data_IF_938930103135
#
_entry.id   IF_938930103135
#
_cell.length_a   1.000
_cell.length_b   1.000
_cell.length_c   1.000
_cell.angle_alpha   90.00
_cell.angle_beta   90.00
_cell.angle_gamma   90.00
#
_symmetry.space_group_name_H-M   'P 1'
#
loop_
_entity.id
_entity.type
_entity.pdbx_description
1 polymer ?
#
# COMPACT_ATOMS: atom_id res chain seq x y z
N UNK A 1 4.55 4.01 -13.92
CA UNK A 1 4.06 5.25 -13.50
C UNK A 1 5.20 5.32 -12.70
N UNK A 2 5.68 6.70 -12.39
CA UNK A 2 6.66 6.84 -11.31
C UNK A 2 5.77 7.48 -9.66
N UNK A 3 6.12 6.17 -8.57
CA UNK A 3 5.66 6.33 -7.53
C UNK A 3 5.88 7.91 -6.67
N UNK A 4 5.34 8.68 -6.01
CA UNK A 4 5.54 9.93 -5.98
C UNK A 4 5.73 9.73 -3.75
N UNK A 5 6.68 9.86 -3.21
CA UNK A 5 7.44 9.39 -1.93
C UNK A 5 7.85 11.13 -1.01
N UNK A 6 6.82 12.26 -1.83
CA UNK A 6 6.63 13.61 -0.92
C UNK A 6 5.70 13.34 0.03
N UNK A 7 6.15 14.12 1.32
CA UNK A 7 4.92 13.91 2.41
C UNK A 7 3.35 13.85 2.18
N UNK A 8 2.82 15.05 1.22
CA UNK A 8 1.57 15.22 0.55
C UNK A 8 1.02 14.06 -0.09
N UNK A 9 1.53 13.65 -1.21
CA UNK A 9 1.21 11.72 -1.55
C UNK A 9 1.05 10.85 -0.36
N UNK A 10 2.57 10.73 0.33
CA UNK A 10 2.27 9.65 1.43
C UNK A 10 1.40 9.88 2.50
N UNK A 11 0.94 10.96 2.95
CA UNK A 11 -0.43 11.01 3.85
C UNK A 11 -1.62 10.60 3.48
N UNK A 12 -1.74 11.09 2.00
CA UNK A 12 -2.97 10.69 1.26
C UNK A 12 -2.98 9.28 0.82
N UNK A 13 -1.64 8.47 0.50
CA UNK A 13 -1.75 7.19 0.49
C UNK A 13 -2.11 6.10 1.59
N UNK A 14 -1.68 6.69 2.82
CA UNK A 14 -1.99 6.22 4.42
C UNK A 14 -3.56 6.55 4.12
N UNK A 15 -3.53 7.83 4.14
CA UNK A 15 -5.00 8.25 4.65
C UNK A 15 -6.27 7.15 3.87
N UNK A 16 -5.97 6.83 2.47
CA UNK A 16 -6.69 5.81 1.35
C UNK A 16 -6.46 4.41 2.77
N UNK A 17 -5.25 4.15 2.87
CA UNK A 17 -4.97 2.43 3.25
C UNK A 17 -5.85 2.29 4.36
N UNK A 18 -6.07 3.17 5.75
CA UNK A 18 -7.14 3.07 6.79
C UNK A 18 -7.95 3.11 6.29
N UNK A 19 -8.45 3.95 5.25
CA UNK A 19 -9.89 4.18 4.88
C UNK A 19 -10.68 2.88 3.89
N UNK A 20 -9.93 2.13 3.41
CA UNK A 20 -9.99 1.11 2.43
C UNK A 20 -10.67 -0.15 2.62
N UNK A 21 -12.03 -0.50 1.86
CA UNK A 21 -12.64 -1.62 2.52
C UNK A 21 -12.03 -2.91 1.56
N UNK A 22 -11.02 -3.59 2.51
CA UNK A 22 -9.85 -4.83 1.90
C UNK A 22 -10.81 -5.88 2.19
N UNK A 23 -11.11 -6.91 0.95
CA UNK A 23 -11.03 -8.06 1.19
C UNK A 23 -9.93 -9.01 2.07
N UNK A 24 -10.45 -9.99 2.16
CA UNK A 24 -9.05 -11.24 3.47
C UNK A 24 -8.18 -11.16 2.65
N UNK A 25 -8.11 -11.37 1.75
CA UNK A 25 -6.94 -11.98 0.95
C UNK A 25 -6.83 -11.35 -0.41
N UNK A 26 -5.58 -11.07 -0.95
CA UNK A 26 -5.63 -10.36 -2.64
C UNK A 26 -4.34 -11.05 -3.05
N UNK A 27 -4.60 -11.49 -4.16
CA UNK A 27 -3.13 -11.90 -5.36
C UNK A 27 -3.05 -10.59 -5.54
N UNK A 28 -1.58 -10.27 -5.06
CA UNK A 28 -1.10 -8.92 -6.31
C UNK A 28 0.15 -9.12 -7.37
N UNK A 29 0.38 -10.54 -7.67
CA UNK A 29 0.95 -10.88 -8.18
C UNK A 29 1.05 -12.56 -8.29
N UNK A 30 1.33 -12.93 -9.66
CA UNK A 30 1.67 -14.83 -10.01
C UNK A 30 2.38 -14.78 -8.67
N UNK A 31 3.23 -14.47 -8.49
CA UNK A 31 4.15 -14.79 -7.44
C UNK A 31 4.04 -14.58 -5.71
N UNK A 32 3.07 -13.44 -5.57
CA UNK A 32 2.67 -12.63 -4.60
C UNK A 32 1.21 -12.72 -3.88
N UNK A 33 0.97 -13.84 -2.75
CA UNK A 33 -0.15 -13.81 -2.51
C UNK A 33 -0.67 -13.02 -0.87
N UNK A 34 -1.42 -12.59 -0.42
CA UNK A 34 -1.31 -11.90 0.45
C UNK A 34 -2.67 -12.00 1.33
N UNK A 35 -2.69 -13.44 2.02
CA UNK A 35 -2.94 -13.75 2.40
C UNK A 35 -4.18 -13.37 3.67
N UNK A 36 -3.39 -11.95 4.44
CA UNK A 36 -4.25 -11.23 5.52
C UNK A 36 -4.33 -9.88 5.48
N UNK A 37 -4.91 -9.48 4.02
CA UNK A 37 -4.26 -7.77 3.76
C UNK A 37 -5.07 -6.68 4.97
N UNK A 38 -5.72 -7.20 5.70
CA UNK A 38 -5.87 -6.70 6.72
C UNK A 38 -4.39 -6.02 7.62
N UNK A 39 -3.80 -7.28 8.18
CA UNK A 39 -2.14 -7.32 8.95
C UNK A 39 -1.66 -6.36 7.68
N UNK A 40 -0.81 -7.15 6.33
CA UNK A 40 -0.12 -6.37 5.90
C UNK A 40 -0.22 -4.89 5.46
N UNK A 41 -1.64 -4.35 5.78
CA UNK A 41 -1.98 -2.65 5.35
C UNK A 41 -1.55 -2.27 6.36
N UNK A 42 -1.70 -2.92 7.93
CA UNK A 42 -1.48 -2.33 9.26
C UNK A 42 0.43 -1.78 9.16
N UNK A 43 0.70 -2.96 9.09
CA UNK A 43 2.60 -3.26 8.66
C UNK A 43 2.83 -2.25 7.93
N UNK A 44 2.68 -1.92 7.03
CA UNK A 44 3.17 -1.01 5.90
C UNK A 44 3.06 0.47 6.14
N UNK A 45 1.48 0.71 7.00
CA UNK A 45 1.43 1.93 7.75
C UNK A 45 2.46 3.02 8.73
N UNK A 46 2.43 1.52 9.81
CA UNK A 46 3.39 1.27 11.20
C UNK A 46 5.13 1.67 10.35
N UNK A 47 5.42 0.72 9.38
CA UNK A 47 6.59 1.29 9.13
C UNK A 47 6.93 2.42 8.43
N UNK A 48 6.31 3.03 7.67
CA UNK A 48 5.71 4.25 7.22
C UNK A 48 5.81 5.61 8.24
N UNK A 49 4.76 5.46 9.88
CA UNK A 49 5.04 6.04 10.62
C UNK A 49 6.27 6.34 11.59
N UNK A 50 6.52 5.18 11.61
CA UNK A 50 7.85 5.12 12.01
C UNK A 50 9.11 5.87 11.45
N UNK A 51 9.24 5.76 10.42
CA UNK A 51 10.42 5.96 9.82
C UNK A 51 10.55 6.86 8.70
N UNK A 52 9.59 7.29 8.19
CA UNK A 52 9.41 8.39 7.19
C UNK A 52 9.78 9.86 7.63
N UNK A 53 10.70 10.34 7.09
CA UNK A 53 11.26 10.61 5.85
C UNK A 53 12.41 9.45 5.33
N UNK A 54 12.39 8.51 6.32
CA UNK A 54 13.92 7.71 5.34
C UNK A 54 13.58 6.55 4.45
N UNK A 55 14.43 6.72 3.38
CA UNK A 55 14.30 6.52 2.30
C UNK A 55 14.39 4.77 1.80
N UNK A 56 14.99 4.46 3.19
CA UNK A 56 15.38 3.15 3.03
C UNK A 56 14.27 2.41 3.39
N UNK A 57 12.82 2.94 3.97
CA UNK A 57 11.52 2.40 4.23
C UNK A 57 10.00 3.00 3.19
N UNK A 58 10.58 3.53 2.38
CA UNK A 58 10.21 3.30 0.92
C UNK A 58 9.65 2.13 0.34
N UNK A 59 9.88 1.40 0.59
CA UNK A 59 9.18 -0.35 0.01
C UNK A 59 8.07 0.06 0.96
N UNK A 60 7.72 0.09 2.37
CA UNK A 60 6.27 -0.03 2.89
C UNK A 60 5.23 0.92 1.91
N UNK A 61 5.97 2.03 1.65
CA UNK A 61 4.94 3.23 0.28
C UNK A 61 4.56 2.41 -1.13
N UNK A 62 6.09 2.29 -1.28
CA UNK A 62 5.61 1.58 -2.84
C UNK A 62 4.57 0.43 -2.91
N UNK A 63 4.49 -0.64 -1.65
CA UNK A 63 3.64 -1.57 -1.40
C UNK A 63 2.26 -1.18 -1.23
N UNK A 64 2.03 -0.23 -0.71
CA UNK A 64 0.78 0.69 -0.96
C UNK A 64 0.12 1.10 -1.62
N UNK A 65 1.15 1.84 -2.60
CA UNK A 65 0.87 1.89 -4.32
C UNK A 65 0.61 1.24 -4.99
N UNK A 66 1.11 -0.24 -5.03
CA UNK A 66 0.38 -1.44 -6.03
C UNK A 66 -1.00 -2.01 -4.93
N UNK A 67 -0.94 -1.90 -4.05
CA UNK A 67 -2.17 -2.53 -3.49
C UNK A 67 -3.02 -1.98 -3.73
N UNK A 68 -3.19 -0.18 -3.96
CA UNK A 68 -3.80 0.68 -4.95
C UNK A 68 -4.19 0.66 -5.88
N UNK A 69 -3.42 0.58 -6.61
CA UNK A 69 -3.77 0.03 -8.11
C UNK A 69 -4.16 -1.02 -8.16
N UNK A 70 -3.47 -2.56 -7.69
CA UNK A 70 -4.31 -3.62 -8.14
C UNK A 70 -5.87 -3.11 -7.41
N UNK A 71 -6.63 -2.75 -6.57
CA UNK A 71 -7.47 -2.46 -5.80
C UNK A 71 -8.55 -1.77 -6.42
N UNK A 72 -8.03 -0.29 -7.36
CA UNK A 72 -8.95 0.13 -8.00
C UNK A 72 -8.51 0.24 -9.59
N UNK A 73 -7.62 -0.72 -10.36
CA UNK A 73 -7.84 -1.19 -11.24
C UNK A 73 -8.43 -2.14 -11.62
N UNK A 74 -9.15 -3.26 -10.94
CA UNK A 74 -9.70 -4.34 -11.29
C UNK A 74 -11.39 -3.92 -11.64
N UNK A 75 -11.53 -2.52 -12.13
CA UNK A 75 -12.56 -1.65 -12.97
C UNK A 75 -12.79 -2.23 -14.22
N UNK A 76 -11.11 -2.82 -15.04
CA UNK A 76 -11.11 -2.73 -16.34
C UNK A 76 -10.69 -4.21 -16.48
N UNK A 77 -11.45 -5.43 -16.96
CA UNK A 77 -11.83 -6.41 -17.54
C UNK A 77 -13.02 -6.68 -18.29
#
# INVERSE_FOLDING_TARGET
>A
MEYKYDEESVNALMKWAENAQLPKELQLSEAENIVNLRQYVVANINDIKAHYPDEFYNPAITRLYRLKEKMEGEGQD
#
